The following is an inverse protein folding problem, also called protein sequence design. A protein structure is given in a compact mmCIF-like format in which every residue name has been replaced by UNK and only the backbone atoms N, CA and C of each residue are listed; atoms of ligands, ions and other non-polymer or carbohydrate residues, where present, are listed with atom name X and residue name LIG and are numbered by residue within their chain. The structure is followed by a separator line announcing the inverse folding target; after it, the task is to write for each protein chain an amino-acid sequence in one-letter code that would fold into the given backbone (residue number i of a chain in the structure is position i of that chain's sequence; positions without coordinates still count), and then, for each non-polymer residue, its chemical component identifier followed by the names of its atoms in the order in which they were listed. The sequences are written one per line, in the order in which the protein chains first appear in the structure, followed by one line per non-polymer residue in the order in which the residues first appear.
data_IF_654370085943
#
_entry.id   IF_654370085943
#
_cell.length_a   1.000
_cell.length_b   1.000
_cell.length_c   1.000
_cell.angle_alpha   90.00
_cell.angle_beta   90.00
_cell.angle_gamma   90.00
#
_symmetry.space_group_name_H-M   'P 1'
#
loop_
_entity.id
_entity.type
_entity.pdbx_description
1 polymer ?
#
# COMPACT_ATOMS: atom_id res chain seq x y z
N UNK A 1 -1.63 8.58 20.52
CA UNK A 1 -3.09 8.88 20.88
C UNK A 1 -3.74 9.92 19.90
N UNK A 2 -3.46 10.70 19.70
CA UNK A 2 -4.23 11.51 18.59
C UNK A 2 -4.49 11.16 16.95
N UNK A 3 -3.65 10.07 16.83
CA UNK A 3 -4.11 9.30 15.45
C UNK A 3 -5.05 8.26 15.60
N UNK A 4 -5.00 7.02 17.16
CA UNK A 4 -6.25 6.71 17.46
C UNK A 4 -7.15 7.18 17.70
N UNK A 5 -7.41 8.34 17.91
CA UNK A 5 -8.81 9.15 18.73
C UNK A 5 -9.13 10.23 17.16
N UNK A 6 -8.97 10.37 16.25
CA UNK A 6 -9.20 10.92 14.79
C UNK A 6 -10.78 10.30 14.48
N UNK A 7 -11.47 11.10 14.48
CA UNK A 7 -13.00 10.53 13.87
C UNK A 7 -13.05 11.13 11.98
N UNK A 8 -11.98 11.87 11.67
CA UNK A 8 -11.89 11.98 10.34
C UNK A 8 -10.56 11.72 9.45
N UNK A 9 -10.78 11.77 7.92
CA UNK A 9 -9.60 11.17 7.53
C UNK A 9 -8.33 12.24 7.35
N UNK A 10 -8.71 13.40 7.81
CA UNK A 10 -7.73 14.47 7.40
C UNK A 10 -6.98 14.68 8.46
N UNK A 11 -8.23 14.56 9.82
CA UNK A 11 -7.32 14.62 10.95
C UNK A 11 -6.19 13.58 11.60
N UNK A 12 -7.20 12.02 11.12
CA UNK A 12 -5.90 11.27 10.98
C UNK A 12 -4.95 11.30 9.81
N UNK A 13 -4.71 11.63 8.90
CA UNK A 13 -3.66 12.06 7.93
C UNK A 13 -3.10 12.71 8.49
N UNK A 14 -3.31 14.46 8.97
CA UNK A 14 -2.50 15.04 9.48
C UNK A 14 -1.86 14.52 11.11
N UNK A 15 -2.64 13.88 11.72
CA UNK A 15 -1.73 12.96 13.11
C UNK A 15 -0.77 11.90 12.64
N UNK A 16 -0.80 10.79 11.59
CA UNK A 16 0.09 10.19 11.13
C UNK A 16 1.30 11.22 10.82
N UNK A 17 0.96 12.03 9.87
CA UNK A 17 2.40 12.71 9.27
C UNK A 17 2.85 13.28 10.21
N UNK A 18 2.27 13.71 11.44
CA UNK A 18 3.09 14.56 12.85
C UNK A 18 3.84 13.26 13.28
N UNK A 19 3.37 11.88 13.65
CA UNK A 19 3.91 11.07 14.25
C UNK A 19 5.15 10.41 12.99
N UNK A 20 5.49 10.09 11.94
CA UNK A 20 6.07 10.66 11.03
C UNK A 20 7.42 10.95 11.51
N UNK A 21 7.51 12.52 11.09
CA UNK A 21 8.24 13.60 11.39
C UNK A 21 8.18 13.26 12.48
N UNK A 22 8.22 12.63 13.97
CA UNK A 22 9.05 12.65 15.47
C UNK A 22 9.87 11.44 15.45
N UNK A 23 8.97 10.23 14.30
CA UNK A 23 10.38 8.90 14.17
C UNK A 23 10.96 9.69 13.36
N UNK A 24 11.60 10.60 12.16
CA UNK A 24 12.52 10.62 11.67
C UNK A 24 13.77 11.70 12.33
N UNK A 25 13.41 12.82 12.83
CA UNK A 25 13.98 13.14 13.58
C UNK A 25 14.14 12.57 14.96
N UNK A 26 13.79 11.24 15.34
CA UNK A 26 14.42 10.55 16.64
C UNK A 26 15.61 10.10 16.02
N UNK A 27 16.13 10.11 14.51
CA UNK A 27 17.05 9.15 14.18
C UNK A 27 17.35 7.77 14.82
N UNK A 28 16.46 7.08 14.83
CA UNK A 28 16.22 5.50 15.34
C UNK A 28 16.57 4.59 14.35
N UNK A 29 16.57 5.03 13.22
CA UNK A 29 16.98 4.07 12.24
C UNK A 29 17.45 5.21 10.85
N UNK A 30 18.46 4.33 9.88
CA UNK A 30 18.80 4.54 8.93
C UNK A 30 17.76 4.30 7.73
N UNK A 31 17.30 5.12 7.03
CA UNK A 31 15.99 4.49 5.93
C UNK A 31 16.95 4.15 5.00
N UNK A 32 16.57 2.89 4.17
CA UNK A 32 16.84 2.79 2.76
C UNK A 32 16.27 2.62 1.79
N UNK A 33 16.86 1.91 0.73
CA UNK A 33 15.70 1.84 -0.65
C UNK A 33 14.27 0.82 -0.65
N UNK A 34 13.68 0.84 -1.41
CA UNK A 34 12.49 0.05 -1.52
C UNK A 34 11.85 -0.19 -2.99
N UNK A 35 11.14 -1.31 -3.28
CA UNK A 35 10.58 -1.56 -5.32
C UNK A 35 9.06 -1.08 -5.30
N UNK A 36 9.37 0.56 -5.70
CA UNK A 36 7.91 1.04 -5.82
C UNK A 36 6.71 -0.13 -6.77
N UNK A 37 7.30 -0.97 -7.28
CA UNK A 37 6.53 -2.14 -8.22
C UNK A 37 6.52 -3.47 -7.37
N UNK A 38 5.48 -3.76 -7.97
CA UNK A 38 5.36 -5.34 -7.85
C UNK A 38 5.33 -6.17 -8.76
N UNK A 39 6.74 -6.94 -9.21
CA UNK A 39 6.46 -7.90 -10.42
C UNK A 39 5.85 -8.84 -10.35
N UNK A 40 5.03 -9.57 -10.93
CA UNK A 40 4.48 -10.48 -10.62
C UNK A 40 4.05 -11.56 -12.58
N UNK A 41 5.47 -12.58 -12.77
CA UNK A 41 4.94 -13.37 -13.55
C UNK A 41 3.49 -14.22 -13.73
N UNK A 42 2.82 -14.29 -14.61
CA UNK A 42 1.71 -15.42 -14.85
C UNK A 42 1.94 -16.07 -16.27
N UNK A 43 0.81 -16.77 -16.21
CA UNK A 43 0.49 -17.74 -17.30
C UNK A 43 -0.46 -17.51 -18.24
N UNK A 44 -0.25 -17.44 -19.62
CA UNK A 44 -0.98 -16.77 -20.36
C UNK A 44 -2.60 -16.84 -20.72
N UNK A 45 -2.44 -18.02 -19.86
CA UNK A 45 -4.16 -18.82 -19.66
C UNK A 45 -4.94 -17.76 -18.56
N UNK A 46 -4.01 -17.15 -17.73
CA UNK A 46 -4.88 -16.48 -17.29
C UNK A 46 -5.10 -15.05 -17.14
N UNK A 47 -6.36 -14.02 -16.86
CA UNK A 47 -6.69 -13.09 -17.29
C UNK A 47 -7.08 -12.33 -15.60
N UNK A 48 -6.92 -10.87 -15.30
CA UNK A 48 -7.40 -10.02 -14.13
C UNK A 48 -7.52 -9.12 -14.58
N UNK A 49 -8.64 -7.94 -13.77
CA UNK A 49 -9.30 -6.77 -13.86
C UNK A 49 -8.50 -5.85 -14.51
N UNK A 50 -8.30 -5.11 -15.31
CA UNK A 50 -7.88 -3.99 -16.14
C UNK A 50 -7.19 -3.14 -14.94
N UNK A 51 -7.90 -3.09 -14.17
CA UNK A 51 -7.75 -1.88 -12.71
C UNK A 51 -7.15 -2.75 -11.51
N UNK A 52 -6.57 -2.24 -11.33
CA UNK A 52 -5.84 -3.09 -9.96
C UNK A 52 -6.39 -1.85 -8.58
N UNK A 53 -6.46 -2.72 -7.81
CA UNK A 53 -6.21 -2.03 -6.55
C UNK A 53 -5.63 -1.41 -6.19
N UNK A 54 -5.58 -0.23 -4.93
CA UNK A 54 -4.68 0.22 -4.25
C UNK A 54 -3.36 -0.23 -3.34
N UNK A 55 -4.26 -1.31 -3.11
CA UNK A 55 -3.21 -2.39 -2.23
C UNK A 55 -2.59 -3.48 -2.94
N UNK A 56 -2.72 -3.23 -4.31
CA UNK A 56 -2.08 -4.48 -5.47
C UNK A 56 -2.61 -5.03 -6.13
N UNK A 57 -2.26 -6.53 -6.42
CA UNK A 57 -2.99 -7.51 -6.81
C UNK A 57 -3.52 -8.14 -5.74
N UNK A 58 -4.61 -8.87 -6.59
CA UNK A 58 -5.44 -9.56 -5.68
C UNK A 58 -5.61 -11.21 -6.75
N UNK A 59 -5.29 -12.47 -6.10
CA UNK A 59 -5.19 -13.57 -6.56
C UNK A 59 -6.89 -13.62 -6.64
N UNK A 60 -7.55 -13.43 -5.85
CA UNK A 60 -8.89 -14.09 -6.28
C UNK A 60 -9.73 -13.29 -7.18
N UNK A 61 -9.58 -12.46 -7.59
CA UNK A 61 -10.34 -11.91 -8.73
C UNK A 61 -9.54 -12.16 -10.08
N UNK A 62 -8.72 -13.13 -10.06
CA UNK A 62 -7.96 -13.57 -11.51
C UNK A 62 -9.09 -14.73 -11.45
N UNK A 63 -8.82 -14.86 -13.24
CA UNK A 63 -9.83 -15.98 -13.98
C UNK A 63 -8.91 -17.20 -14.96
N UNK A 64 -9.25 -17.66 -15.78
CA UNK A 64 -8.73 -18.35 -16.58
C UNK A 64 -9.95 -18.00 -17.81
N UNK A 65 -8.99 -17.72 -18.64
CA UNK A 65 -9.26 -16.72 -20.54
C UNK A 65 -10.33 -17.80 -20.76
N UNK A 66 -11.75 -17.80 -21.08
CA UNK A 66 -12.44 -18.57 -21.75
C UNK A 66 -11.89 -18.90 -23.26
N UNK A 67 -11.80 -20.05 -23.23
CA UNK A 67 -11.09 -21.01 -24.65
C UNK A 67 -11.49 -20.05 -25.94
#
# INVERSE_FOLDING_TARGET
DAMLKARTKEDYVAAVRVLDRLLISGNYMVPMQYNTQQWLAYWNYLEHPQKTPIFGYQLPVWWRKPN
#
